data_IF_430973998059
#
_entry.id   IF_430973998059
#
_cell.length_a   1.000
_cell.length_b   1.000
_cell.length_c   1.000
_cell.angle_alpha   90.00
_cell.angle_beta   90.00
_cell.angle_gamma   90.00
#
_symmetry.space_group_name_H-M   'P 1'
#
loop_
_entity.id
_entity.type
_entity.pdbx_description
1 polymer ?
#
# COMPACT_ATOMS: atom_id res chain seq x y z
N UNK A 1 9.50 19.40 -1.91
CA UNK A 1 9.36 19.14 -1.27
C UNK A 1 9.08 20.25 0.16
N UNK A 2 8.50 19.60 1.11
CA UNK A 2 8.45 20.84 2.00
C UNK A 2 10.02 21.09 2.63
N UNK A 3 9.81 22.06 2.79
CA UNK A 3 11.21 22.70 3.50
C UNK A 3 11.74 22.26 4.98
N UNK A 4 12.51 21.71 5.21
CA UNK A 4 13.03 20.91 6.56
C UNK A 4 12.71 21.68 8.01
N UNK A 5 13.38 23.28 7.49
CA UNK A 5 12.65 24.28 8.50
C UNK A 5 11.31 24.24 9.26
N UNK A 6 10.66 24.16 8.27
CA UNK A 6 8.86 23.45 8.18
C UNK A 6 8.35 22.69 9.17
N UNK A 7 9.41 21.75 9.25
CA UNK A 7 9.30 20.41 9.80
C UNK A 7 9.36 20.47 11.60
N UNK A 8 8.34 19.70 12.63
CA UNK A 8 8.81 19.66 13.99
C UNK A 8 9.24 17.79 13.90
N UNK A 9 10.47 17.95 14.64
CA UNK A 9 11.17 16.73 14.34
C UNK A 9 10.87 15.76 13.10
N UNK A 10 10.83 16.25 11.95
CA UNK A 10 10.94 15.40 10.82
C UNK A 10 9.14 15.33 10.39
N UNK A 11 8.54 15.78 11.03
CA UNK A 11 7.08 15.35 10.95
C UNK A 11 6.53 16.95 10.42
N UNK A 12 5.68 16.83 9.43
CA UNK A 12 4.28 17.55 9.16
C UNK A 12 3.54 18.59 10.29
N UNK A 13 4.09 19.91 10.59
CA UNK A 13 2.66 20.40 11.90
C UNK A 13 1.17 20.36 10.76
N UNK A 14 0.38 19.88 11.47
CA UNK A 14 -0.97 20.26 11.17
C UNK A 14 -1.65 21.34 11.65
N UNK A 15 -2.85 21.56 10.95
CA UNK A 15 -3.86 22.45 11.61
C UNK A 15 -4.75 21.75 12.35
N UNK A 16 -5.13 22.51 13.69
CA UNK A 16 -6.22 21.58 14.25
C UNK A 16 -7.11 21.12 13.76
N UNK A 17 -7.34 22.61 12.97
CA UNK A 17 -9.30 21.93 11.96
C UNK A 17 -8.93 20.72 11.23
N UNK A 18 -7.60 20.41 10.40
CA UNK A 18 -7.02 19.54 9.84
C UNK A 18 -7.01 18.11 10.30
N UNK A 19 -6.70 18.29 11.70
CA UNK A 19 -6.53 17.19 12.81
C UNK A 19 -8.15 16.77 13.01
N UNK A 20 -8.76 17.29 13.41
CA UNK A 20 -9.89 17.30 13.71
C UNK A 20 -10.78 16.68 12.75
N UNK A 21 -11.09 17.16 11.32
CA UNK A 21 -11.30 16.72 10.13
C UNK A 21 -11.38 15.12 9.68
N UNK A 22 -9.75 14.90 10.08
CA UNK A 22 -9.25 13.38 10.00
C UNK A 22 -9.70 12.47 11.26
N UNK A 23 -9.62 13.47 12.59
CA UNK A 23 -10.83 12.28 13.16
C UNK A 23 -12.13 11.84 13.78
N UNK A 24 -12.91 12.93 13.02
CA UNK A 24 -14.22 12.85 12.60
C UNK A 24 -14.49 11.56 11.15
N UNK A 25 -13.98 11.15 10.64
CA UNK A 25 -13.84 10.24 9.84
C UNK A 25 -13.42 8.86 10.13
N UNK A 26 -12.60 8.73 11.14
CA UNK A 26 -12.59 7.54 12.26
C UNK A 26 -13.90 6.33 11.40
N UNK A 27 -13.00 5.51 11.06
CA UNK A 27 -14.29 3.94 10.85
C UNK A 27 -15.13 4.32 9.44
N UNK A 28 -14.70 5.38 8.82
CA UNK A 28 -14.90 5.96 7.39
C UNK A 28 -14.15 4.47 6.34
N UNK A 29 -15.30 3.50 6.06
CA UNK A 29 -14.62 2.56 4.92
C UNK A 29 -15.05 3.00 3.34
N UNK A 30 -14.50 2.56 2.37
CA UNK A 30 -14.66 2.30 1.24
C UNK A 30 -14.12 1.08 0.19
N UNK A 31 -14.58 0.41 -0.90
CA UNK A 31 -14.35 -0.80 -0.88
C UNK A 31 -14.41 -2.06 0.22
N UNK A 32 -15.07 -2.15 1.34
CA UNK A 32 -14.04 -2.91 2.50
C UNK A 32 -12.90 -2.30 2.93
N UNK A 33 -12.69 -1.16 2.66
CA UNK A 33 -11.11 -1.03 3.34
C UNK A 33 -11.47 0.11 4.13
N UNK A 34 -10.82 0.38 5.10
CA UNK A 34 -10.95 1.29 6.34
C UNK A 34 -10.36 2.21 6.01
N UNK A 35 -11.07 3.45 5.58
CA UNK A 35 -9.74 4.74 4.91
C UNK A 35 -9.28 5.41 6.19
N UNK A 36 -9.54 5.70 7.40
CA UNK A 36 -8.95 6.30 8.52
C UNK A 36 -9.20 5.33 9.85
N UNK A 37 -8.08 5.22 10.57
CA UNK A 37 -8.35 4.93 11.79
C UNK A 37 -7.94 5.55 12.78
N UNK A 38 -8.39 6.05 13.63
CA UNK A 38 -8.13 6.54 15.32
C UNK A 38 -8.04 5.55 16.13
N UNK A 39 -7.15 6.04 17.37
CA UNK A 39 -6.52 4.97 18.26
C UNK A 39 -5.87 5.79 19.57
N UNK A 40 -6.71 5.46 20.24
CA UNK A 40 -6.12 6.18 21.78
C UNK A 40 -4.61 5.96 22.01
N UNK A 41 -3.75 6.91 22.21
CA UNK A 41 -2.28 7.41 22.58
C UNK A 41 -1.62 6.23 22.99
N UNK A 42 -2.89 5.99 24.07
CA UNK A 42 -2.14 4.72 25.14
C UNK A 42 -2.40 3.39 24.78
N UNK A 43 -3.37 3.10 23.66
CA UNK A 43 -3.56 2.01 23.02
C UNK A 43 -2.36 1.90 21.61
N UNK A 44 -1.81 3.03 21.23
CA UNK A 44 -1.17 2.74 20.45
C UNK A 44 0.59 2.65 20.74
N UNK A 45 0.71 3.08 21.70
CA UNK A 45 1.90 2.85 22.95
C UNK A 45 2.11 0.91 23.49
N UNK A 46 0.42 0.07 23.00
CA UNK A 46 0.85 -1.38 23.40
C UNK A 46 1.06 -1.98 22.27
N UNK A 47 2.00 -2.80 22.62
CA UNK A 47 2.80 -4.33 21.08
C UNK A 47 4.08 -3.70 21.68
N UNK A 48 4.69 -4.50 20.61
CA UNK A 48 6.26 -4.65 20.87
C UNK A 48 6.83 -3.38 19.42
N UNK A 49 7.24 -2.36 19.89
CA UNK A 49 8.51 -1.71 18.61
C UNK A 49 9.61 -2.38 18.72
N UNK A 50 10.66 -2.18 17.48
CA UNK A 50 11.63 -3.11 16.76
C UNK A 50 11.30 -3.85 16.40
N UNK A 51 12.36 -5.37 16.68
CA UNK A 51 11.87 -6.26 15.86
C UNK A 51 10.84 -6.93 16.47
N UNK A 52 10.13 -7.72 16.14
CA UNK A 52 8.75 -8.83 16.50
C UNK A 52 8.61 -10.26 15.67
N UNK A 53 8.10 -11.09 16.21
CA UNK A 53 7.55 -12.05 15.46
C UNK A 53 6.38 -11.85 14.77
N UNK A 54 5.80 -12.58 13.39
CA UNK A 54 4.82 -12.14 12.58
C UNK A 54 3.59 -12.60 13.31
N UNK A 55 3.56 -13.69 14.58
CA UNK A 55 2.42 -13.61 15.90
C UNK A 55 2.09 -12.31 16.30
N UNK A 56 3.55 -11.94 17.12
CA UNK A 56 3.55 -10.76 18.01
C UNK A 56 2.72 -9.42 16.95
N UNK A 57 3.69 -9.28 15.93
CA UNK A 57 2.81 -7.94 14.61
C UNK A 57 1.52 -8.64 14.49
N UNK A 58 0.88 -9.84 14.67
CA UNK A 58 -0.72 -9.41 14.29
C UNK A 58 -1.39 -9.08 15.31
N UNK A 59 -0.96 -9.17 16.56
CA UNK A 59 -1.74 -8.27 17.66
C UNK A 59 -1.06 -7.35 18.02
N UNK A 60 -0.24 -6.74 17.32
CA UNK A 60 0.13 -5.36 17.21
C UNK A 60 -1.10 -4.10 16.80
N UNK A 61 -1.80 -3.46 17.64
CA UNK A 61 -2.85 -2.38 16.96
C UNK A 61 -1.58 -1.78 15.99
N UNK A 62 -0.60 -1.40 16.27
CA UNK A 62 -0.21 -0.45 15.68
C UNK A 62 0.11 -0.74 13.86
N UNK A 63 0.44 -1.98 13.91
CA UNK A 63 0.56 -3.09 12.98
C UNK A 63 -0.57 -3.17 11.94
N UNK A 64 -1.77 -3.44 12.86
CA UNK A 64 -3.34 -3.26 12.17
C UNK A 64 -3.53 -1.77 11.49
N UNK A 65 -3.31 -1.02 12.24
CA UNK A 65 -3.58 0.28 11.47
C UNK A 65 -2.80 0.49 10.35
N UNK A 66 -1.44 -0.02 10.79
CA UNK A 66 -0.88 0.46 9.32
C UNK A 66 -1.06 -0.12 8.24
N UNK A 67 -1.46 -1.10 7.83
CA UNK A 67 -1.71 -2.36 7.42
C UNK A 67 -3.25 -1.82 6.84
N UNK A 68 -3.94 -1.62 7.51
CA UNK A 68 -5.28 -1.18 7.39
C UNK A 68 -6.58 -2.58 7.61
N UNK A 69 -6.07 -2.93 8.69
CA UNK A 69 -7.12 -4.02 10.05
C UNK A 69 -6.60 -5.12 9.50
N UNK A 70 -7.52 -6.08 10.69
CA UNK A 70 -7.00 -7.51 10.66
C UNK A 70 -6.67 -8.06 9.27
N UNK A 71 -7.49 -9.05 8.52
CA UNK A 71 -7.90 -9.38 7.07
C UNK A 71 -6.40 -9.02 6.47
N UNK A 72 -6.11 -7.64 6.22
CA UNK A 72 -5.01 -6.90 5.44
C UNK A 72 -3.54 -7.18 5.88
N UNK A 73 -3.87 -6.82 7.55
CA UNK A 73 -2.82 -7.39 8.28
C UNK A 73 -2.21 -9.34 8.52
N UNK A 74 -3.04 -10.16 8.26
CA UNK A 74 -2.78 -11.12 8.08
C UNK A 74 -2.24 -11.65 6.71
N UNK A 75 -3.06 -11.21 5.65
CA UNK A 75 -2.39 -11.22 4.53
C UNK A 75 -1.25 -10.72 4.03
N UNK A 76 -1.22 -9.50 4.77
CA UNK A 76 0.40 -8.95 4.33
C UNK A 76 1.75 -9.77 5.28
N UNK A 77 1.35 -10.65 6.59
CA UNK A 77 2.36 -11.09 7.26
C UNK A 77 2.50 -12.38 6.38
N UNK A 78 1.58 -12.94 6.07
CA UNK A 78 1.72 -14.30 5.31
C UNK A 78 2.73 -14.25 3.97
N UNK A 79 2.17 -13.16 3.22
CA UNK A 79 3.20 -12.53 2.22
C UNK A 79 4.68 -12.23 2.44
N UNK A 80 4.80 -11.85 3.98
CA UNK A 80 5.82 -11.21 4.46
C UNK A 80 6.77 -12.39 4.96
N UNK A 81 6.30 -13.44 5.32
CA UNK A 81 6.80 -14.67 5.34
C UNK A 81 7.43 -15.40 4.54
N UNK A 82 7.09 -15.20 3.29
CA UNK A 82 7.54 -16.22 1.99
C UNK A 82 8.71 -15.15 1.81
N UNK A 83 8.21 -13.49 1.34
CA UNK A 83 9.45 -13.31 0.57
C UNK A 83 10.59 -12.46 1.79
N UNK A 84 10.75 -12.01 2.93
CA UNK A 84 11.46 -11.76 4.34
C UNK A 84 11.64 -12.31 5.74
N UNK A 85 10.97 -13.68 5.36
CA UNK A 85 11.42 -14.67 6.46
C UNK A 85 10.14 -14.25 7.75
N UNK A 86 10.31 -14.46 8.95
CA UNK A 86 9.66 -14.55 10.04
C UNK A 86 9.42 -13.68 10.99
N UNK A 87 10.31 -12.56 10.36
CA UNK A 87 10.38 -11.54 11.32
C UNK A 87 9.94 -10.22 11.33
N UNK A 88 9.97 -8.98 11.46
CA UNK A 88 9.17 -7.71 10.96
C UNK A 88 9.38 -6.93 12.09
N UNK A 89 10.20 -5.80 11.51
CA UNK A 89 10.37 -4.50 12.30
C UNK A 89 9.09 -3.56 12.52
N UNK A 90 8.76 -2.86 13.73
CA UNK A 90 8.07 -2.01 13.65
C UNK A 90 8.37 -0.85 14.19
N UNK A 91 8.41 0.55 14.11
CA UNK A 91 8.94 1.77 14.65
C UNK A 91 8.40 3.03 14.16
N UNK A 92 8.10 4.12 15.28
CA UNK A 92 7.24 5.05 15.41
C UNK A 92 7.97 5.98 15.84
N UNK A 93 7.84 7.26 15.90
CA UNK A 93 7.82 8.42 16.59
C UNK A 93 6.69 8.50 18.01
N UNK A 94 7.26 9.19 19.43
CA UNK A 94 6.79 9.65 19.84
C UNK A 94 6.15 11.21 19.25
N UNK A 95 5.36 11.24 18.68
CA UNK A 95 5.00 12.65 18.42
C UNK A 95 3.72 13.47 18.98
N UNK A 96 3.59 12.91 20.81
CA UNK A 96 3.03 14.31 21.16
C UNK A 96 3.48 15.33 21.89
N UNK A 97 3.08 16.53 22.05
CA UNK A 97 3.48 17.64 21.92
C UNK A 97 2.30 18.94 21.85
N UNK A 98 2.44 19.88 21.35
CA UNK A 98 1.58 21.20 21.58
C UNK A 98 0.95 21.34 19.97
N UNK A 99 1.02 20.56 19.07
CA UNK A 99 0.53 20.61 18.21
C UNK A 99 0.55 19.71 17.19
N UNK A 100 -0.65 19.46 16.28
CA UNK A 100 -0.99 17.67 15.88
C UNK A 100 0.04 17.53 14.75
N UNK A 101 0.84 16.73 14.54
CA UNK A 101 1.89 16.06 13.54
C UNK A 101 1.47 15.21 12.68
N UNK A 102 1.84 15.04 11.27
CA UNK A 102 1.89 13.75 10.34
C UNK A 102 3.20 13.32 10.03
N UNK A 103 2.95 12.15 9.91
CA UNK A 103 4.68 11.19 9.26
C UNK A 103 3.83 10.71 8.12
N UNK A 104 4.50 10.59 7.02
CA UNK A 104 4.20 9.82 5.91
C UNK A 104 4.16 7.78 6.37
N UNK A 105 3.15 6.85 6.13
CA UNK A 105 3.49 5.83 6.42
C UNK A 105 4.92 5.20 5.52
N UNK A 106 5.65 4.40 5.42
CA UNK A 106 6.89 3.84 4.70
C UNK A 106 7.59 2.48 5.27
N UNK A 107 6.66 1.75 3.96
CA UNK A 107 7.44 0.26 3.66
C UNK A 107 9.33 0.63 3.69
N UNK A 108 10.14 0.40 4.44
CA UNK A 108 11.63 0.25 4.40
C UNK A 108 11.98 -1.72 4.14
N UNK A 109 12.66 -1.93 3.43
CA UNK A 109 12.81 -3.24 3.64
C UNK A 109 11.55 -4.03 4.24
N UNK A 110 11.82 -4.49 5.29
CA UNK A 110 10.86 -5.28 6.26
C UNK A 110 10.61 -4.78 7.26
N UNK A 111 10.74 -3.06 7.71
CA UNK A 111 10.18 -2.30 8.61
C UNK A 111 9.18 -1.71 8.19
N UNK A 112 8.14 -1.40 8.95
CA UNK A 112 6.77 -0.57 9.39
C UNK A 112 6.86 0.87 10.09
N UNK A 113 6.99 1.92 9.06
CA UNK A 113 7.69 3.13 9.64
C UNK A 113 7.06 4.38 9.30
N UNK A 114 7.03 4.98 10.13
CA UNK A 114 6.16 6.61 10.62
C UNK A 114 8.12 6.98 9.88
N UNK A 115 7.73 7.56 8.80
CA UNK A 115 8.54 8.39 8.04
C UNK A 115 9.07 9.53 8.44
N UNK A 116 10.14 9.95 7.57
CA UNK A 116 10.06 11.54 8.08
C UNK A 116 10.01 11.87 6.31
N UNK A 117 9.11 13.08 6.19
CA UNK A 117 8.84 13.93 5.23
C UNK A 117 10.11 14.50 4.03
N UNK A 118 11.13 14.77 4.68
CA UNK A 118 12.58 15.13 4.12
C UNK A 118 13.19 13.63 3.78
N UNK A 119 12.80 11.94 3.95
CA UNK A 119 13.44 11.46 3.35
C UNK A 119 13.25 10.79 1.84
N UNK A 120 13.44 10.36 1.29
CA UNK A 120 13.92 9.65 -0.15
C UNK A 120 12.88 8.85 -0.03
N UNK A 121 11.67 8.86 -0.59
CA UNK A 121 10.77 7.94 -0.83
C UNK A 121 10.58 7.27 -2.31
N UNK A 122 10.01 6.01 -2.32
CA UNK A 122 9.53 5.95 -3.87
C UNK A 122 7.92 5.39 -3.77
N UNK A 123 7.10 6.56 -3.99
CA UNK A 123 5.50 6.39 -4.24
C UNK A 123 5.13 5.68 -5.38
N UNK A 124 4.72 4.12 -5.35
CA UNK A 124 3.79 3.42 -6.54
C UNK A 124 2.86 4.64 -7.34
N UNK A 125 3.23 4.50 -8.49
CA UNK A 125 2.07 5.38 -9.37
C UNK A 125 1.20 4.52 -10.28
N UNK A 126 -0.24 4.02 -9.43
CA UNK A 126 -1.23 3.41 -10.67
C UNK A 126 -1.67 4.48 -11.65
N UNK A 127 -1.80 3.88 -12.58
CA UNK A 127 -2.87 4.36 -13.87
C UNK A 127 -4.19 3.55 -13.60
N UNK A 128 -5.84 3.74 -13.55
CA UNK A 128 -5.95 3.01 -13.83
C UNK A 128 -6.30 2.66 -15.21
N UNK A 129 -5.99 1.40 -15.25
CA UNK A 129 -6.48 1.03 -16.38
C UNK A 129 -7.50 0.98 -16.52
N UNK A 130 -8.52 1.41 -17.38
CA UNK A 130 -9.79 1.50 -17.81
C UNK A 130 -10.38 0.29 -17.04
N UNK A 131 -11.41 -0.39 -16.64
CA UNK A 131 -12.30 -1.21 -16.28
C UNK A 131 -12.89 -1.70 -17.41
N UNK A 132 -12.21 -2.47 -18.28
CA UNK A 132 -12.78 -3.45 -18.83
C UNK A 132 -13.17 -4.07 -18.08
N UNK A 133 -14.61 -4.79 -17.74
CA UNK A 133 -15.99 -5.07 -17.37
C UNK A 133 -15.51 -6.38 -17.04
N UNK A 134 -16.48 -6.91 -15.23
CA UNK A 134 -15.86 -7.64 -15.01
C UNK A 134 -15.85 -9.41 -15.84
N UNK A 135 -14.92 -9.77 -15.96
CA UNK A 135 -14.91 -11.44 -16.41
C UNK A 135 -15.59 -12.09 -15.70
N UNK A 136 -16.81 -12.57 -16.53
CA UNK A 136 -17.73 -13.27 -15.98
C UNK A 136 -17.34 -14.92 -16.35
N UNK A 137 -17.46 -15.62 -14.95
CA UNK A 137 -17.06 -16.73 -15.24
C UNK A 137 -18.08 -17.79 -16.46
N UNK A 138 -17.24 -17.55 -17.09
CA UNK A 138 -17.87 -18.09 -18.70
C UNK A 138 -17.11 -17.68 -19.71
N UNK A 139 -16.31 -18.44 -20.16
CA UNK A 139 -15.28 -18.35 -21.03
C UNK A 139 -15.43 -17.36 -22.33
N UNK A 140 -14.79 -16.24 -22.69
CA UNK A 140 -14.76 -15.96 -24.08
C UNK A 140 -13.77 -16.52 -24.79
N UNK A 141 -14.07 -17.54 -25.63
CA UNK A 141 -13.21 -18.51 -26.07
C UNK A 141 -11.62 -17.39 -26.82
N UNK A 142 -10.34 -18.08 -25.87
CA UNK A 142 -8.87 -17.05 -25.99
C UNK A 142 -9.04 -17.12 -27.73
N UNK A 143 -9.29 -15.88 -28.24
CA UNK A 143 -8.12 -15.47 -29.29
C UNK A 143 -7.05 -16.12 -29.35
N UNK A 144 -6.76 -17.23 -30.16
CA UNK A 144 -5.23 -17.80 -30.77
C UNK A 144 -4.61 -15.92 -30.96
N UNK A 145 -3.27 -16.66 -30.70
CA UNK A 145 -2.83 -14.85 -30.82
C UNK A 145 -2.53 -14.68 -32.60
N UNK A 146 -2.89 -15.63 -33.11
CA UNK A 146 -2.78 -15.33 -34.41
C UNK A 146 -4.35 -14.35 -34.80
N UNK A 147 -5.73 -14.90 -34.44
CA UNK A 147 -6.24 -14.38 -34.43
C UNK A 147 -6.57 -12.43 -33.88
N UNK A 148 -5.90 -12.54 -32.39
CA UNK A 148 -5.72 -11.33 -31.83
C UNK A 148 -4.48 -10.20 -33.09
N UNK A 149 -4.00 -10.65 -33.89
CA UNK A 149 -3.43 -10.30 -34.22
C UNK A 149 -3.98 -9.39 -35.29
N UNK A 150 -4.66 -10.55 -36.63
CA UNK A 150 -5.31 -10.24 -37.58
C UNK A 150 -6.52 -8.96 -37.13
N UNK A 151 -7.31 -9.06 -35.86
CA UNK A 151 -8.02 -8.36 -35.34
C UNK A 151 -7.23 -6.47 -34.81
N UNK A 152 -6.27 -6.73 -34.65
CA UNK A 152 -5.72 -5.71 -34.10
C UNK A 152 -5.02 -4.68 -35.23
N UNK A 153 -4.44 -5.52 -36.31
CA UNK A 153 -3.34 -5.56 -37.40
C UNK A 153 -3.91 -5.96 -38.96
N UNK A 154 -5.34 -5.57 -39.75
CA UNK A 154 -6.00 -6.05 -40.52
C UNK A 154 -5.05 -6.10 -41.45
N UNK A 155 -4.16 -5.58 -42.11
CA UNK A 155 -3.55 -5.42 -43.26
C UNK A 155 -2.14 -6.00 -43.21
N UNK A 156 -2.16 -6.66 -42.18
CA UNK A 156 -0.73 -7.68 -42.02
C UNK A 156 -0.95 -8.99 -42.90
N UNK A 157 0.34 -8.52 -43.62
CA UNK A 157 0.37 -9.54 -44.70
C UNK A 157 1.07 -11.21 -44.00
N UNK A 158 0.84 -12.07 -44.91
CA UNK A 158 0.82 -13.82 -43.93
C UNK A 158 2.43 -14.11 -43.91
N UNK A 159 3.57 -13.14 -44.60
CA UNK A 159 4.39 -13.50 -44.43
C UNK A 159 5.46 -13.10 -43.03
N UNK A 160 4.38 -11.56 -42.68
CA UNK A 160 5.32 -10.75 -41.51
C UNK A 160 4.48 -11.43 -40.21
N UNK A 161 3.43 -12.41 -40.64
CA UNK A 161 2.53 -12.50 -39.11
C UNK A 161 3.39 -13.80 -39.51
N UNK A 162 3.63 -14.77 -39.68
CA UNK A 162 4.53 -16.43 -39.68
C UNK A 162 5.91 -16.11 -39.19
N UNK A 163 6.30 -14.75 -39.49
CA UNK A 163 7.66 -14.36 -39.26
C UNK A 163 7.32 -13.50 -37.48
N UNK A 164 6.00 -13.28 -37.18
CA UNK A 164 6.12 -13.29 -35.65
C UNK A 164 5.80 -14.03 -34.91
N UNK A 165 4.97 -15.43 -35.43
CA UNK A 165 4.25 -15.86 -34.61
C UNK A 165 5.56 -17.29 -34.30
N UNK A 166 6.58 -17.65 -35.47
CA UNK A 166 7.60 -18.07 -35.08
C UNK A 166 9.04 -17.61 -33.99
N UNK A 167 8.79 -16.53 -33.70
CA UNK A 167 9.18 -16.22 -32.50
C UNK A 167 8.45 -16.46 -31.25
N UNK A 168 7.58 -17.05 -31.12
CA UNK A 168 6.87 -17.34 -29.88
C UNK A 168 6.53 -18.95 -29.67
N UNK A 169 7.33 -19.72 -30.98
CA UNK A 169 7.71 -21.42 -30.02
C UNK A 169 8.79 -21.53 -30.47
#
# INVERSE_FOLDING_TARGET
AISEEKLITHALPLTQESFDALEKRNGETKDGIQLVTVMDHAQAQKGKFGEQSLSQALENPHVQAFLGGGEQTEAYLEAHQKVRGNKIYVWHCNDLGDVPVARPLVLYYDILLSGSFSSYGRVPGVRRASVSEPVRAGGAPRKTLEEALRSEFPDLDKERLKSILSRYQ
#
